data_IF_272443044858
#
_entry.id   IF_272443044858
#
_cell.length_a   1.000
_cell.length_b   1.000
_cell.length_c   1.000
_cell.angle_alpha   90.00
_cell.angle_beta   90.00
_cell.angle_gamma   90.00
#
_symmetry.space_group_name_H-M   'P 1'
#
loop_
_entity.id
_entity.type
_entity.pdbx_description
1 polymer ?
#
# COMPACT_ATOMS: atom_id res chain seq x y z
N UNK A 1 32.96 -46.07 -2.52
CA UNK A 1 32.32 -45.00 -3.49
C UNK A 1 31.72 -44.04 -2.17
N UNK A 2 31.48 -42.58 -1.82
CA UNK A 2 30.67 -41.94 -1.28
C UNK A 2 31.37 -40.74 -1.39
N UNK A 3 30.83 -39.55 -2.17
CA UNK A 3 31.37 -38.19 -1.88
C UNK A 3 29.81 -37.55 -1.39
N UNK A 4 29.86 -36.92 -0.34
CA UNK A 4 29.09 -36.42 0.23
C UNK A 4 29.29 -34.86 -0.11
N UNK A 5 28.15 -33.72 -1.30
CA UNK A 5 28.61 -32.85 -1.29
C UNK A 5 27.79 -31.81 0.12
N UNK A 6 28.77 -31.52 0.47
CA UNK A 6 28.54 -30.39 1.61
C UNK A 6 27.55 -29.13 1.02
N UNK A 7 26.27 -28.71 0.44
CA UNK A 7 25.53 -27.74 0.17
C UNK A 7 25.77 -26.36 1.61
N UNK A 8 26.82 -25.67 1.18
CA UNK A 8 26.85 -24.37 2.13
C UNK A 8 25.50 -23.44 2.08
N UNK A 9 25.05 -23.44 2.78
CA UNK A 9 23.59 -22.67 3.00
C UNK A 9 24.25 -21.28 3.23
N UNK A 10 24.71 -20.17 2.27
CA UNK A 10 25.15 -18.78 2.13
C UNK A 10 23.84 -18.09 2.97
N UNK A 11 24.18 -17.68 3.75
CA UNK A 11 22.95 -17.21 4.55
C UNK A 11 23.10 -15.49 4.17
N UNK A 12 22.12 -14.92 3.36
CA UNK A 12 22.11 -13.43 2.70
C UNK A 12 21.66 -12.59 3.86
N UNK A 13 22.84 -11.81 4.74
CA UNK A 13 22.29 -10.80 5.96
C UNK A 13 21.31 -10.23 5.02
N UNK A 14 20.13 -10.06 5.80
CA UNK A 14 18.63 -9.01 4.91
C UNK A 14 19.04 -7.34 5.29
N UNK A 15 19.23 -7.25 4.10
CA UNK A 15 19.41 -5.72 4.52
C UNK A 15 18.24 -4.84 4.66
N UNK A 16 18.01 -3.66 5.33
CA UNK A 16 16.72 -2.99 5.88
C UNK A 16 16.40 -2.67 5.14
N UNK A 17 14.87 -2.57 5.30
CA UNK A 17 13.95 -1.79 4.24
C UNK A 17 14.87 -0.30 3.89
N UNK A 18 14.72 0.25 2.61
CA UNK A 18 15.16 1.74 2.95
C UNK A 18 13.46 2.46 3.11
N UNK A 19 14.23 3.72 3.90
CA UNK A 19 13.10 4.70 4.09
C UNK A 19 13.13 6.17 3.55
N UNK A 20 12.24 6.00 2.45
CA UNK A 20 12.45 7.53 1.30
C UNK A 20 12.34 8.62 1.73
N UNK A 21 10.78 8.48 2.86
CA UNK A 21 10.39 9.70 3.35
C UNK A 21 9.93 9.49 3.99
N UNK A 22 9.66 10.29 5.80
CA UNK A 22 9.10 10.88 6.67
C UNK A 22 7.63 10.80 6.31
N UNK A 23 6.76 9.98 6.77
CA UNK A 23 5.45 10.26 6.11
C UNK A 23 4.55 10.84 7.49
N UNK A 24 4.97 11.00 8.58
CA UNK A 24 4.56 11.62 9.63
C UNK A 24 4.09 13.23 9.76
N UNK A 25 4.28 14.18 9.28
CA UNK A 25 4.27 15.81 8.69
C UNK A 25 3.85 15.71 6.91
N UNK A 26 3.22 14.63 6.61
CA UNK A 26 2.53 15.00 5.27
C UNK A 26 1.51 15.51 5.04
N UNK A 27 1.10 16.40 4.29
CA UNK A 27 -0.38 16.90 4.20
C UNK A 27 -0.91 15.37 3.14
N UNK A 28 -2.22 15.15 3.08
CA UNK A 28 -2.50 14.31 1.92
C UNK A 28 -2.23 14.30 0.55
N UNK A 29 -2.04 15.52 0.36
CA UNK A 29 -1.64 15.67 -1.07
C UNK A 29 -0.19 15.33 -1.43
N UNK A 30 0.30 15.95 -0.41
CA UNK A 30 1.89 15.94 -0.27
C UNK A 30 2.12 13.91 -0.65
N UNK A 31 1.54 13.63 0.24
CA UNK A 31 1.56 12.01 0.69
C UNK A 31 1.05 11.03 -0.59
N UNK A 32 -0.09 11.46 -1.36
CA UNK A 32 -0.32 11.29 -2.68
C UNK A 32 0.49 11.07 -3.63
N UNK A 33 1.16 12.39 -3.63
CA UNK A 33 2.37 12.73 -4.75
C UNK A 33 3.55 11.33 -4.61
N UNK A 34 4.21 11.38 -2.91
CA UNK A 34 5.31 10.58 -2.77
C UNK A 34 4.88 9.05 -3.15
N UNK A 35 3.65 8.99 -2.72
CA UNK A 35 3.30 7.52 -3.23
C UNK A 35 2.92 7.16 -4.25
N UNK A 36 3.12 7.72 -5.82
CA UNK A 36 3.38 7.82 -7.28
C UNK A 36 4.28 6.98 -7.35
N UNK A 37 5.17 7.39 -6.65
CA UNK A 37 6.66 6.73 -6.86
C UNK A 37 7.18 5.59 -6.45
N UNK A 38 6.11 4.72 -6.02
CA UNK A 38 6.60 3.87 -5.72
C UNK A 38 4.98 2.29 -5.43
N UNK A 39 5.28 1.51 -5.56
CA UNK A 39 3.91 0.03 -5.41
C UNK A 39 3.84 0.08 -4.23
N UNK A 40 2.39 0.52 -3.92
CA UNK A 40 1.67 0.16 -3.02
C UNK A 40 1.21 -1.32 -2.93
N UNK A 41 0.19 -1.58 -1.61
CA UNK A 41 -0.02 -2.46 -1.32
C UNK A 41 -1.39 -2.83 -2.31
N UNK A 42 -2.27 -1.66 -2.33
CA UNK A 42 -3.55 -1.00 -3.81
C UNK A 42 -2.68 -1.61 -5.41
N UNK A 43 -1.89 -1.30 -5.24
CA UNK A 43 -1.09 -0.87 -6.66
C UNK A 43 -0.78 -2.24 -6.90
N UNK A 44 -0.47 -3.29 -6.01
CA UNK A 44 -0.25 -4.56 -6.19
C UNK A 44 -1.03 -5.31 -6.69
N UNK A 45 -2.39 -5.48 -6.09
CA UNK A 45 -3.01 -6.39 -6.34
C UNK A 45 -4.01 -5.70 -8.07
N UNK A 46 -4.01 -4.20 -8.29
CA UNK A 46 -4.07 -3.76 -9.90
C UNK A 46 -3.31 -4.37 -10.68
N UNK A 47 -1.70 -4.36 -10.37
CA UNK A 47 -0.49 -4.78 -11.40
C UNK A 47 -0.72 -6.29 -11.40
N UNK A 48 -1.42 -7.39 -10.48
CA UNK A 48 -2.08 -7.82 -10.75
C UNK A 48 -2.59 -8.88 -11.75
N UNK A 49 -4.15 -7.84 -11.77
CA UNK A 49 -5.09 -8.00 -12.65
C UNK A 49 -5.91 -8.36 -11.81
N UNK A 50 -6.01 -7.94 -10.41
CA UNK A 50 -6.52 -8.80 -8.91
C UNK A 50 -7.47 -7.52 -8.33
N UNK A 51 -7.62 -6.29 -8.29
CA UNK A 51 -8.28 -5.18 -8.55
C UNK A 51 -9.19 -4.88 -9.24
N UNK A 52 -10.96 -4.96 -8.54
CA UNK A 52 -11.95 -4.42 -9.08
C UNK A 52 -12.40 -3.54 -9.27
N UNK A 53 -11.66 -2.41 -8.81
CA UNK A 53 -11.81 -0.95 -8.97
C UNK A 53 -10.87 -0.56 -9.86
N UNK A 54 -9.55 -0.96 -10.32
CA UNK A 54 -8.76 -0.24 -11.03
C UNK A 54 -7.72 -1.46 -11.90
N UNK A 55 -7.92 -1.04 -13.05
CA UNK A 55 -6.85 -2.01 -13.98
C UNK A 55 -5.60 -1.77 -14.08
N UNK A 56 -5.20 -2.48 -15.01
CA UNK A 56 -3.60 -2.32 -14.70
C UNK A 56 -3.38 -0.94 -15.97
N UNK A 57 -3.52 -0.72 -16.66
CA UNK A 57 -3.55 0.25 -17.63
C UNK A 57 -3.38 1.72 -16.41
N UNK A 58 -4.60 1.57 -16.09
CA UNK A 58 -4.56 2.98 -14.87
C UNK A 58 -3.86 3.33 -14.06
N UNK A 59 -3.12 1.91 -13.28
CA UNK A 59 -1.94 2.23 -12.48
C UNK A 59 -1.15 2.09 -13.33
N UNK A 60 -1.04 1.96 -14.77
CA UNK A 60 0.52 2.50 -15.26
C UNK A 60 0.22 3.84 -15.84
N UNK A 61 -1.01 4.72 -16.05
CA UNK A 61 -0.99 5.99 -16.31
C UNK A 61 -0.48 6.69 -14.96
N UNK A 62 -1.42 5.99 -13.57
CA UNK A 62 -0.91 7.06 -12.78
C UNK A 62 1.16 6.91 -12.30
N UNK A 63 1.28 5.74 -12.09
CA UNK A 63 2.68 5.40 -12.05
C UNK A 63 3.48 6.10 -12.85
N UNK A 64 3.29 6.62 -14.41
CA UNK A 64 3.95 7.73 -15.15
C UNK A 64 3.74 8.96 -15.31
N UNK A 65 3.00 9.49 -14.70
CA UNK A 65 2.36 10.65 -14.85
C UNK A 65 1.52 11.16 -15.93
N UNK A 66 0.52 10.09 -16.39
CA UNK A 66 -0.26 10.34 -17.64
C UNK A 66 -2.04 9.88 -16.94
N UNK A 67 -2.10 10.40 -16.08
CA UNK A 67 -3.21 10.17 -15.10
C UNK A 67 -4.05 11.00 -15.14
N UNK A 68 -3.72 12.63 -15.63
CA UNK A 68 -4.35 13.83 -15.96
C UNK A 68 -5.84 14.11 -16.41
N UNK A 69 -5.79 12.95 -17.26
CA UNK A 69 -7.47 12.98 -18.01
C UNK A 69 -8.24 12.03 -17.33
N UNK A 70 -7.77 10.89 -16.42
CA UNK A 70 -8.55 10.07 -15.37
C UNK A 70 -8.94 11.02 -14.25
N UNK A 71 -10.70 10.44 -14.02
CA UNK A 71 -11.31 10.82 -13.34
C UNK A 71 -10.45 10.66 -11.78
N UNK A 72 -10.66 12.00 -11.09
CA UNK A 72 -10.01 11.89 -9.45
C UNK A 72 -11.65 11.21 -8.52
N UNK A 73 -11.41 10.53 -7.71
CA UNK A 73 -12.21 9.97 -6.80
C UNK A 73 -12.54 11.17 -5.92
N UNK A 74 -13.64 11.74 -5.86
CA UNK A 74 -14.21 13.14 -5.09
C UNK A 74 -13.82 11.88 -3.59
N UNK A 75 -12.82 12.56 -2.76
CA UNK A 75 -13.08 12.23 -1.13
C UNK A 75 -14.66 12.58 -0.46
N UNK A 76 -15.40 13.43 -0.72
CA UNK A 76 -16.49 13.19 -0.17
C UNK A 76 -17.99 12.41 -0.94
N UNK A 77 -17.83 11.89 -2.04
CA UNK A 77 -18.35 11.13 -2.59
C UNK A 77 -18.80 9.67 -1.89
N UNK A 78 -20.13 9.96 -1.33
CA UNK A 78 -20.99 9.28 -0.10
C UNK A 78 -21.31 7.76 -0.67
N UNK A 79 -21.02 7.50 -2.37
CA UNK A 79 -21.35 6.31 -2.70
C UNK A 79 -20.59 5.10 -2.94
N UNK A 80 -19.05 6.09 -2.66
CA UNK A 80 -17.79 5.53 -3.33
C UNK A 80 -17.29 4.69 -2.14
N UNK A 81 -16.90 3.24 -2.13
CA UNK A 81 -16.12 2.32 -1.06
C UNK A 81 -15.27 3.20 -0.23
N UNK A 82 -14.18 3.83 -0.99
CA UNK A 82 -13.13 4.85 -0.49
C UNK A 82 -13.54 5.32 1.07
N UNK A 83 -14.55 6.43 0.52
CA UNK A 83 -15.57 7.20 1.68
C UNK A 83 -15.74 5.91 2.91
N UNK A 84 -16.17 5.57 2.46
CA UNK A 84 -16.71 4.45 3.75
C UNK A 84 -16.05 3.68 4.58
N UNK A 85 -14.67 3.54 3.78
CA UNK A 85 -13.32 2.66 4.52
C UNK A 85 -12.71 3.52 5.53
N UNK A 86 -12.23 5.12 4.64
CA UNK A 86 -11.53 6.26 5.76
C UNK A 86 -12.62 6.31 6.64
N UNK A 87 -14.15 6.76 6.84
CA UNK A 87 -14.75 7.17 7.87
C UNK A 87 -14.95 5.96 9.05
N UNK A 88 -15.14 4.93 8.40
CA UNK A 88 -14.63 3.43 9.20
C UNK A 88 -13.88 3.19 9.69
N UNK A 89 -12.45 3.26 9.30
CA UNK A 89 -11.13 3.24 9.81
C UNK A 89 -10.64 3.02 11.34
N UNK A 90 -11.01 4.30 12.09
CA UNK A 90 -10.95 4.54 13.56
C UNK A 90 -11.80 3.82 14.31
N UNK A 91 -12.81 3.32 13.59
CA UNK A 91 -14.22 2.48 14.68
C UNK A 91 -13.50 1.31 14.55
N UNK A 92 -13.70 0.57 12.84
CA UNK A 92 -12.86 -0.62 13.52
C UNK A 92 -11.26 -0.95 13.85
N UNK A 93 -10.29 0.10 14.24
CA UNK A 93 -9.30 0.24 14.93
C UNK A 93 -9.56 -0.32 16.34
N UNK A 94 -10.35 0.57 16.81
CA UNK A 94 -10.76 0.29 18.08
C UNK A 94 -11.91 -0.94 18.37
N UNK A 95 -12.26 -0.70 18.13
CA UNK A 95 -13.31 -2.32 18.00
C UNK A 95 -12.01 -3.79 17.97
N UNK A 96 -11.07 -3.57 17.03
CA UNK A 96 -10.20 -4.65 17.07
C UNK A 96 -9.09 -4.43 18.69
N UNK A 97 -8.95 -3.03 18.60
CA UNK A 97 -8.14 -2.98 20.06
C UNK A 97 -8.93 -3.73 21.27
N UNK A 98 -10.46 -3.11 21.60
CA UNK A 98 -10.93 -4.19 22.47
C UNK A 98 -11.28 -5.27 22.22
N UNK A 99 -11.48 -5.96 21.15
CA UNK A 99 -11.63 -7.54 21.09
C UNK A 99 -10.08 -8.04 21.40
N UNK A 100 -9.07 -7.81 21.09
CA UNK A 100 -7.74 -8.54 21.20
C UNK A 100 -6.95 -8.26 21.92
N UNK A 101 -7.20 -7.13 22.94
CA UNK A 101 -6.30 -6.12 23.50
C UNK A 101 -4.78 -5.93 23.09
N UNK A 102 -4.56 -5.76 21.48
CA UNK A 102 -3.50 -5.37 20.63
C UNK A 102 -3.70 -3.99 20.49
N UNK A 103 -2.63 -2.83 20.98
CA UNK A 103 -2.02 -1.39 20.49
C UNK A 103 -2.32 -1.20 18.92
N UNK A 104 -3.08 -0.54 18.02
CA UNK A 104 -3.09 0.03 17.20
C UNK A 104 -2.52 1.28 17.00
N UNK A 105 -1.77 1.47 15.92
CA UNK A 105 -1.39 3.03 15.38
C UNK A 105 -1.23 3.07 13.78
N UNK A 106 -1.51 4.18 13.70
CA UNK A 106 -1.49 4.75 12.62
C UNK A 106 -0.23 5.17 12.13
N UNK A 107 0.51 4.94 10.68
CA UNK A 107 1.51 4.97 10.49
C UNK A 107 2.01 5.97 9.39
#
# INVERSE_FOLDING_TARGET
MNNAVQIQSQTVALRPALRLVKTNKLSRDEWLEVRKHGIGSSDAAAAVGLNPYKSQLELWMEKTGRDAGLPKPDPNDTSAPVYWGTLLEPIVAASYTQQTGRKVRKV
#
